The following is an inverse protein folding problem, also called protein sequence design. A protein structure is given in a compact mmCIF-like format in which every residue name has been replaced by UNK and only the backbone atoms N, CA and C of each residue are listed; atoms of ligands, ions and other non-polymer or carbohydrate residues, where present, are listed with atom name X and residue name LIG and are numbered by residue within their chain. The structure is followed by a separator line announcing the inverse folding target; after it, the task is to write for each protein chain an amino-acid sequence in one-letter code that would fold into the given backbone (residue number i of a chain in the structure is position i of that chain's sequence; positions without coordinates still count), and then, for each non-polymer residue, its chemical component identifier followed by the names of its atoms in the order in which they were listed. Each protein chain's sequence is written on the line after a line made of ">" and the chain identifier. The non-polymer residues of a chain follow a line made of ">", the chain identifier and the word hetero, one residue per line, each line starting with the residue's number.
data_IF_961748369043
#
_entry.id   IF_961748369043
#
_cell.length_a   1.000
_cell.length_b   1.000
_cell.length_c   1.000
_cell.angle_alpha   90.00
_cell.angle_beta   90.00
_cell.angle_gamma   90.00
#
_symmetry.space_group_name_H-M   'P 1'
#
loop_
_entity.id
_entity.type
_entity.pdbx_description
1 polymer ?
#
# COMPACT_ATOMS: atom_id res chain seq x y z
N UNK A 1 21.58 4.40 13.14
CA UNK A 1 20.06 4.69 13.57
C UNK A 1 19.85 6.11 13.01
N UNK A 2 18.12 6.25 12.64
CA UNK A 2 17.63 7.28 12.16
C UNK A 2 17.12 8.17 13.78
N UNK A 3 17.93 9.37 13.10
CA UNK A 3 17.97 10.82 14.29
C UNK A 3 16.27 11.33 13.73
N UNK A 4 15.72 12.23 15.20
CA UNK A 4 14.88 13.08 14.61
C UNK A 4 15.36 14.43 14.33
N UNK A 5 15.09 15.22 13.09
CA UNK A 5 16.04 15.93 12.77
C UNK A 5 14.82 17.22 13.52
N UNK A 6 16.06 18.24 13.98
CA UNK A 6 15.33 19.52 14.51
C UNK A 6 14.88 20.00 13.33
N UNK A 7 13.40 20.13 13.78
CA UNK A 7 12.52 21.62 12.78
C UNK A 7 13.32 22.47 12.26
N UNK A 8 13.46 23.20 11.34
CA UNK A 8 13.55 24.81 10.96
C UNK A 8 12.87 25.60 11.85
N UNK A 9 13.23 26.91 12.17
CA UNK A 9 12.68 27.72 12.50
C UNK A 9 12.64 29.36 11.37
N UNK A 10 11.99 28.85 10.45
CA UNK A 10 12.32 30.27 9.62
C UNK A 10 11.57 31.09 9.91
N UNK A 11 11.93 32.33 8.98
CA UNK A 11 12.04 33.64 9.61
C UNK A 11 10.25 34.30 9.58
N UNK A 12 9.46 33.43 8.64
CA UNK A 12 8.22 33.72 8.18
C UNK A 12 7.36 32.53 8.81
N UNK A 13 6.82 32.62 10.13
CA UNK A 13 5.77 31.69 10.28
C UNK A 13 4.99 31.83 9.81
N UNK A 14 4.43 32.92 9.17
CA UNK A 14 3.10 32.59 8.46
C UNK A 14 2.72 31.89 7.77
N UNK A 15 3.36 31.60 6.79
CA UNK A 15 3.17 30.40 5.77
C UNK A 15 3.04 28.95 5.93
N UNK A 16 3.56 28.77 7.50
CA UNK A 16 3.02 27.41 7.05
C UNK A 16 3.18 26.89 9.13
N UNK A 17 2.52 25.99 9.37
CA UNK A 17 2.37 25.30 10.54
C UNK A 17 2.78 24.28 10.83
N UNK A 18 2.95 23.17 9.54
CA UNK A 18 3.09 21.82 9.85
C UNK A 18 5.06 21.43 9.78
N UNK A 19 5.38 20.90 10.24
CA UNK A 19 7.19 20.51 10.56
C UNK A 19 7.64 20.01 9.16
N UNK A 20 6.74 19.41 8.06
CA UNK A 20 7.22 19.34 6.50
C UNK A 20 7.55 20.91 5.75
N UNK A 21 6.52 21.34 6.30
CA UNK A 21 6.46 23.31 5.89
C UNK A 21 7.44 23.72 5.84
N UNK A 22 7.58 23.38 7.02
CA UNK A 22 8.98 24.44 7.65
C UNK A 22 10.32 24.23 7.04
N UNK A 23 10.65 22.75 6.92
CA UNK A 23 11.57 22.12 6.09
C UNK A 23 11.60 22.76 4.63
N UNK A 24 10.51 22.78 4.34
CA UNK A 24 10.38 23.03 2.64
C UNK A 24 10.52 24.86 3.00
N UNK A 25 10.19 25.51 3.58
CA UNK A 25 10.32 26.86 3.90
C UNK A 25 11.53 27.20 3.59
N UNK A 26 12.21 26.61 5.12
CA UNK A 26 13.63 27.39 5.02
C UNK A 26 14.46 26.81 3.72
N UNK A 27 14.73 25.38 2.95
CA UNK A 27 15.28 25.27 2.09
C UNK A 27 15.09 26.08 0.43
N UNK A 28 13.95 27.10 0.41
CA UNK A 28 12.51 27.96 -0.22
C UNK A 28 13.84 29.31 -0.14
N UNK A 29 14.33 29.80 1.43
CA UNK A 29 14.44 30.67 1.84
C UNK A 29 16.54 30.82 1.86
N UNK A 30 16.84 29.89 1.85
CA UNK A 30 18.00 29.64 1.61
C UNK A 30 18.66 29.48 0.35
N UNK A 31 18.11 29.56 -0.65
CA UNK A 31 17.80 30.12 -2.20
C UNK A 31 17.74 30.92 -2.87
N UNK A 32 16.69 31.94 -1.80
CA UNK A 32 16.24 33.60 -1.72
C UNK A 32 14.69 33.00 -2.98
N UNK A 33 14.25 32.30 -2.69
CA UNK A 33 12.96 32.01 -3.12
C UNK A 33 11.68 31.99 -2.12
N UNK A 34 10.84 32.31 -2.70
CA UNK A 34 9.47 32.25 -1.91
C UNK A 34 8.43 31.62 -2.14
N UNK A 35 7.54 31.21 -1.11
CA UNK A 35 6.13 30.48 -1.77
C UNK A 35 5.40 31.17 -2.67
N UNK A 36 4.99 30.74 -3.43
CA UNK A 36 3.37 31.52 -4.38
C UNK A 36 1.89 31.68 -3.78
N UNK A 37 1.85 32.57 -4.14
CA UNK A 37 0.14 32.79 -3.84
C UNK A 37 -0.85 31.27 -3.34
N UNK A 38 -1.33 31.69 -2.02
CA UNK A 38 -2.46 29.97 -2.09
C UNK A 38 -3.35 29.91 -3.35
N UNK A 39 -3.96 28.79 -3.73
CA UNK A 39 -4.47 28.62 -4.66
C UNK A 39 -6.27 28.98 -4.33
N UNK A 40 -6.97 29.58 -5.76
CA UNK A 40 -8.23 29.69 -5.14
C UNK A 40 -9.08 28.37 -4.40
N UNK A 41 -10.51 28.86 -4.28
CA UNK A 41 -11.30 27.58 -3.72
C UNK A 41 -11.78 26.70 -4.51
N UNK A 42 -11.71 26.93 -6.16
CA UNK A 42 -11.80 25.95 -7.10
C UNK A 42 -11.22 24.92 -7.48
N UNK A 43 -9.93 25.57 -7.73
CA UNK A 43 -8.20 24.72 -7.64
C UNK A 43 -8.48 24.28 -6.50
N UNK A 44 -8.25 24.61 -5.19
CA UNK A 44 -8.39 23.60 -3.85
C UNK A 44 -9.11 22.13 -4.23
N UNK A 45 -10.87 22.84 -4.70
CA UNK A 45 -11.47 21.73 -3.94
C UNK A 45 -11.14 20.89 -5.33
N UNK A 46 -10.82 21.44 -6.45
CA UNK A 46 -10.90 20.28 -7.73
C UNK A 46 -9.25 19.47 -7.65
N UNK A 47 -8.17 19.94 -6.93
CA UNK A 47 -6.89 19.16 -6.60
C UNK A 47 -7.51 18.13 -5.38
N UNK A 48 -7.85 18.40 -4.05
CA UNK A 48 -8.69 17.51 -3.00
C UNK A 48 -9.14 16.43 -3.72
N UNK A 49 -10.10 16.64 -4.45
CA UNK A 49 -11.01 15.93 -4.87
C UNK A 49 -10.49 14.70 -5.77
N UNK A 50 -9.56 14.87 -6.99
CA UNK A 50 -8.95 14.32 -7.83
C UNK A 50 -8.15 13.33 -7.11
N UNK A 51 -7.35 14.08 -6.22
CA UNK A 51 -6.06 13.57 -5.46
C UNK A 51 -6.64 12.52 -4.39
N UNK A 52 -7.96 13.00 -3.82
CA UNK A 52 -8.38 11.89 -2.68
C UNK A 52 -9.44 10.61 -3.23
N UNK A 53 -9.99 10.79 -4.17
CA UNK A 53 -11.23 10.25 -4.96
C UNK A 53 -11.11 9.64 -6.18
N UNK A 54 -10.04 10.33 -7.05
CA UNK A 54 -9.45 10.33 -8.53
C UNK A 54 -11.08 11.27 -9.54
N UNK A 55 -11.93 11.76 -8.64
CA UNK A 55 -12.75 12.15 -9.23
C UNK A 55 -12.50 13.77 -9.18
N UNK A 56 -13.49 14.19 -10.55
CA UNK A 56 -13.99 15.42 -10.63
C UNK A 56 -14.81 16.12 -9.15
N UNK A 57 -14.73 17.34 -8.39
CA UNK A 57 -15.76 17.91 -7.54
C UNK A 57 -17.47 17.73 -8.57
N UNK A 58 -18.49 17.72 -8.08
CA UNK A 58 -19.81 17.90 -9.01
C UNK A 58 -20.14 19.55 -8.73
N UNK A 59 -20.29 19.94 -9.54
CA UNK A 59 -20.82 21.65 -9.48
C UNK A 59 -21.42 21.95 -7.99
N UNK A 60 -22.17 21.28 -7.50
CA UNK A 60 -23.10 21.44 -5.99
C UNK A 60 -22.13 22.02 -4.91
N UNK A 61 -20.90 20.54 -4.83
CA UNK A 61 -19.59 20.61 -4.17
C UNK A 61 -18.87 22.28 -4.41
N UNK A 62 -18.47 22.47 -5.36
CA UNK A 62 -17.82 23.44 -5.65
C UNK A 62 -18.76 24.31 -5.19
N UNK A 63 -20.13 24.82 -5.73
CA UNK A 63 -21.09 26.01 -5.22
C UNK A 63 -20.69 26.44 -3.68
N UNK A 64 -20.53 25.08 -3.22
CA UNK A 64 -21.06 24.88 -1.22
C UNK A 64 -19.24 25.20 -0.89
N UNK A 65 -18.41 25.18 -1.17
CA UNK A 65 -17.26 24.90 -0.98
C UNK A 65 -16.88 26.47 -1.11
N UNK A 66 -17.68 27.40 -2.19
CA UNK A 66 -17.02 28.91 -2.41
C UNK A 66 -18.03 29.60 -1.61
N UNK A 67 -19.15 28.98 -1.12
CA UNK A 67 -20.09 30.12 -0.30
C UNK A 67 -19.85 29.65 1.10
N UNK A 68 -19.07 28.50 1.52
CA UNK A 68 -18.58 27.92 2.71
C UNK A 68 -17.78 29.27 2.89
N UNK A 69 -17.75 30.20 3.86
CA UNK A 69 -17.10 31.58 4.42
C UNK A 69 -16.54 30.91 5.92
N UNK A 70 -16.40 30.06 6.81
CA UNK A 70 -15.75 29.67 7.51
C UNK A 70 -14.21 29.29 7.37
N UNK A 71 -13.80 29.65 8.20
CA UNK A 71 -11.80 29.14 8.53
C UNK A 71 -11.68 27.60 8.46
N UNK A 72 -12.75 27.18 9.01
CA UNK A 72 -12.26 25.16 8.04
C UNK A 72 -13.20 24.89 6.89
N UNK A 73 -13.53 25.30 6.10
CA UNK A 73 -14.41 25.43 5.15
C UNK A 73 -13.47 24.13 3.95
N UNK A 74 -12.39 24.23 3.96
CA UNK A 74 -11.41 23.19 3.52
C UNK A 74 -11.33 21.83 3.87
N UNK A 75 -11.22 21.84 5.74
CA UNK A 75 -11.03 21.02 6.10
C UNK A 75 -12.38 19.98 6.15
N UNK A 76 -13.48 20.56 6.05
CA UNK A 76 -14.73 20.22 5.70
C UNK A 76 -14.66 19.62 4.26
N UNK A 77 -14.06 19.90 3.32
CA UNK A 77 -14.34 19.44 2.20
C UNK A 77 -13.67 18.21 2.29
N UNK A 78 -12.01 17.99 2.76
CA UNK A 78 -11.02 17.33 3.14
C UNK A 78 -11.90 15.86 3.70
N UNK A 79 -12.81 16.15 4.91
CA UNK A 79 -13.03 15.45 5.45
C UNK A 79 -14.11 14.29 5.67
N UNK A 80 -14.91 15.34 4.49
CA UNK A 80 -15.85 14.59 3.35
C UNK A 80 -15.45 13.74 2.42
N UNK A 81 -14.23 14.11 2.07
CA UNK A 81 -13.52 13.24 0.61
C UNK A 81 -12.84 11.99 1.62
N UNK A 82 -12.27 12.20 2.11
CA UNK A 82 -11.58 10.90 3.03
C UNK A 82 -12.96 10.00 3.92
N UNK A 83 -13.90 10.13 4.00
CA UNK A 83 -15.20 9.18 4.49
C UNK A 83 -15.97 8.91 3.00
N UNK A 84 -15.65 9.33 1.95
CA UNK A 84 -16.00 8.70 0.77
C UNK A 84 -15.78 7.24 0.52
N UNK A 85 -16.27 6.48 -0.16
CA UNK A 85 -15.86 4.95 -0.30
C UNK A 85 -14.69 5.38 -1.51
N UNK A 86 -15.11 5.73 -2.36
CA UNK A 86 -14.22 6.02 -3.33
C UNK A 86 -12.58 6.88 -2.95
N UNK A 87 -12.30 7.11 -1.42
CA UNK A 87 -11.08 7.19 -1.08
C UNK A 87 -10.56 5.96 -1.09
N UNK A 88 -10.81 4.66 -0.57
CA UNK A 88 -10.44 3.38 -0.37
C UNK A 88 -10.66 2.83 -1.86
N UNK A 89 -11.26 3.19 -2.72
CA UNK A 89 -10.95 2.54 -3.63
C UNK A 89 -9.76 3.38 -4.99
N UNK A 90 -9.40 4.85 -4.95
CA UNK A 90 -8.70 5.33 -5.16
C UNK A 90 -7.20 4.82 -4.51
N UNK A 91 -7.17 4.91 -3.36
CA UNK A 91 -5.78 4.59 -3.09
C UNK A 91 -5.37 3.45 -2.49
N UNK A 92 -6.49 2.19 -2.47
CA UNK A 92 -6.04 1.33 -2.70
C UNK A 92 -5.55 0.72 -3.96
N UNK A 93 -5.45 1.58 -5.13
CA UNK A 93 -5.37 0.97 -6.63
C UNK A 93 -3.64 1.84 -6.32
N UNK A 94 -3.32 2.72 -5.42
CA UNK A 94 -1.75 2.40 -5.36
C UNK A 94 -1.29 1.63 -4.52
N UNK A 95 -1.90 1.26 -3.61
CA UNK A 95 -1.28 0.02 -3.01
C UNK A 95 -1.33 -1.25 -4.01
N UNK A 96 -2.21 -1.67 -4.82
CA UNK A 96 -2.43 -2.53 -5.81
C UNK A 96 -1.40 -2.82 -6.26
N UNK A 97 -0.83 -1.41 -6.87
CA UNK A 97 0.28 -1.51 -7.89
C UNK A 97 1.62 -1.79 -7.21
N UNK A 98 1.57 -1.52 -6.11
CA UNK A 98 2.58 -2.12 -5.29
C UNK A 98 3.02 -3.33 -4.94
N UNK A 99 1.86 -4.02 -4.58
CA UNK A 99 1.63 -5.05 -3.98
C UNK A 99 1.74 -6.17 -5.53
N UNK A 100 1.41 -5.76 -6.51
CA UNK A 100 1.69 -6.58 -8.23
C UNK A 100 0.53 -7.07 -8.23
N UNK A 101 -0.90 -6.73 -7.72
CA UNK A 101 -2.16 -7.25 -7.81
C UNK A 101 -2.07 -7.51 -9.06
N UNK A 102 -2.75 -8.98 -9.73
CA UNK A 102 -3.65 -8.72 -11.12
C UNK A 102 -4.45 -9.99 -10.64
N UNK A 103 -5.68 -9.84 -11.68
CA UNK A 103 -6.54 -10.88 -11.56
C UNK A 103 -6.52 -12.14 -12.25
N UNK A 104 -5.10 -11.96 -13.27
CA UNK A 104 -4.17 -13.34 -13.60
C UNK A 104 -3.16 -14.05 -12.85
N UNK A 105 -3.01 -15.05 -13.10
CA UNK A 105 -1.02 -15.44 -12.91
C UNK A 105 -0.01 -14.77 -13.44
N UNK A 106 -0.56 -14.16 -14.80
CA UNK A 106 0.87 -13.82 -15.67
C UNK A 106 1.56 -14.87 -16.22
N UNK A 107 2.67 -15.02 -16.71
CA UNK A 107 3.83 -15.52 -17.52
C UNK A 107 2.51 -16.65 -18.29
N UNK A 108 3.83 -17.36 -19.13
CA UNK A 108 3.25 -18.49 -20.17
C UNK A 108 1.70 -18.77 -20.04
N UNK A 109 1.07 -19.31 -19.43
CA UNK A 109 -0.70 -19.89 -18.61
C UNK A 109 -1.45 -18.59 -18.69
N UNK A 110 -0.80 -18.05 -17.98
CA UNK A 110 -2.20 -16.62 -17.71
C UNK A 110 -2.99 -16.91 -17.44
N UNK A 111 -3.21 -17.72 -16.55
CA UNK A 111 -5.03 -18.62 -15.96
C UNK A 111 -5.27 -17.70 -14.83
N UNK A 112 -6.80 -17.47 -15.05
CA UNK A 112 -7.32 -16.24 -14.46
C UNK A 112 -7.67 -16.73 -12.92
N UNK A 113 -7.51 -15.60 -12.02
CA UNK A 113 -7.58 -15.90 -10.19
C UNK A 113 -8.80 -15.60 -10.07
N UNK A 114 -10.16 -16.56 -10.02
CA UNK A 114 -10.72 -16.04 -9.76
C UNK A 114 -11.49 -15.35 -8.53
N UNK A 115 -10.87 -15.67 -7.08
CA UNK A 115 -10.65 -15.16 -6.28
C UNK A 115 -9.75 -13.79 -5.87
N UNK A 116 -9.32 -13.74 -6.60
CA UNK A 116 -8.10 -12.16 -6.18
C UNK A 116 -8.94 -10.90 -5.79
N UNK A 117 -10.12 -11.19 -6.48
CA UNK A 117 -10.98 -9.78 -5.81
C UNK A 117 -10.62 -9.60 -4.66
N UNK A 118 -11.04 -10.54 -3.54
CA UNK A 118 -11.32 -10.50 -2.63
C UNK A 118 -10.04 -9.43 -1.87
N UNK A 119 -9.06 -10.07 -2.24
CA UNK A 119 -7.70 -9.36 -1.44
C UNK A 119 -7.86 -7.77 -2.17
N UNK A 120 -8.34 -7.79 -3.32
CA UNK A 120 -8.72 -5.75 -3.85
C UNK A 120 -9.64 -5.02 -2.70
N UNK A 121 -10.48 -6.11 -2.52
CA UNK A 121 -11.60 -5.86 -1.61
C UNK A 121 -11.62 -5.43 -0.22
N UNK A 122 -10.65 -6.58 0.15
CA UNK A 122 -10.01 -6.16 1.77
C UNK A 122 -9.09 -5.30 1.69
N UNK A 123 -8.54 -4.70 0.68
CA UNK A 123 -7.43 -3.47 1.00
C UNK A 123 -8.71 -2.36 0.86
N UNK A 124 -9.28 -1.97 -0.19
CA UNK A 124 -10.04 -1.21 -0.39
C UNK A 124 -11.29 -0.61 0.93
N UNK A 125 -11.19 -1.74 1.73
CA UNK A 125 -11.79 -1.59 2.41
C UNK A 125 -11.12 -1.32 3.92
N UNK A 126 -9.68 -1.43 3.86
CA UNK A 126 -8.90 -1.29 5.18
C UNK A 126 -8.48 0.07 4.99
N UNK A 127 -8.35 0.83 3.99
CA UNK A 127 -8.31 2.07 3.50
C UNK A 127 -9.42 3.26 3.97
N UNK A 128 -10.65 2.64 3.49
CA UNK A 128 -11.77 2.88 4.44
C UNK A 128 -12.44 3.23 5.67
N UNK A 129 -11.82 1.78 6.35
CA UNK A 129 -11.62 1.76 7.80
C UNK A 129 -10.74 2.36 8.82
N UNK A 130 -9.67 3.56 7.72
CA UNK A 130 -8.31 3.98 8.23
C UNK A 130 -7.55 2.60 9.07
N UNK A 131 -7.27 2.12 8.38
CA UNK A 131 -6.82 0.81 9.08
C UNK A 131 -5.55 1.13 9.75
N UNK A 132 -4.65 1.65 10.98
CA UNK A 132 -3.40 1.83 11.38
C UNK A 132 -2.40 0.90 10.43
N UNK A 133 -1.07 1.38 9.75
CA UNK A 133 -0.26 0.93 9.02
C UNK A 133 0.58 -0.84 9.38
N UNK A 134 0.88 -0.61 10.50
CA UNK A 134 1.05 -1.44 11.06
C UNK A 134 0.35 -2.63 11.27
N UNK A 135 -0.99 -2.77 11.43
CA UNK A 135 -2.08 -3.49 11.45
C UNK A 135 -2.35 -3.98 10.19
N UNK A 136 -2.41 -2.95 9.19
CA UNK A 136 -2.34 -3.50 7.55
C UNK A 136 -1.18 -4.55 7.13
N UNK A 137 -0.18 -4.07 7.54
CA UNK A 137 0.99 -4.84 7.48
C UNK A 137 1.11 -6.47 8.08
N UNK A 138 0.74 -6.57 9.05
CA UNK A 138 0.35 -7.38 9.87
C UNK A 138 -0.27 -8.76 9.53
N UNK A 139 -1.47 -7.96 8.96
CA UNK A 139 -2.48 -9.02 8.55
C UNK A 139 -2.45 -9.45 7.19
N UNK A 140 -1.28 -8.64 6.60
CA UNK A 140 -1.15 -8.70 4.81
C UNK A 140 0.35 -10.15 4.98
N UNK A 141 1.27 -10.37 6.46
CA UNK A 141 2.38 -10.87 6.44
C UNK A 141 1.69 -12.28 7.37
N UNK A 142 1.40 -12.27 8.23
CA UNK A 142 0.73 -13.65 9.15
C UNK A 142 -0.87 -13.46 9.30
N UNK A 143 -1.63 -12.86 8.49
CA UNK A 143 -3.07 -12.78 8.90
C UNK A 143 -3.49 -14.19 9.20
N UNK A 144 -3.06 -15.25 8.72
CA UNK A 144 -3.38 -16.56 8.51
C UNK A 144 -3.42 -17.16 10.12
N UNK A 145 -2.32 -16.63 10.75
CA UNK A 145 -1.72 -16.33 12.19
C UNK A 145 -2.46 -16.24 13.28
N UNK A 146 -2.71 -14.78 12.74
CA UNK A 146 -3.98 -13.76 13.10
C UNK A 146 -4.79 -14.30 13.90
N UNK A 147 -5.54 -14.64 12.64
CA UNK A 147 -6.93 -15.40 12.52
C UNK A 147 -7.19 -16.40 13.28
N UNK A 148 -6.56 -17.38 13.50
CA UNK A 148 -6.31 -18.66 14.66
C UNK A 148 -5.83 -17.87 16.01
N UNK A 149 -5.52 -16.68 15.77
CA UNK A 149 -5.16 -17.09 17.63
C UNK A 149 -6.29 -15.97 18.40
N UNK A 150 -6.66 -14.76 17.47
CA UNK A 150 -7.88 -13.95 18.03
C UNK A 150 -9.04 -14.10 17.42
N UNK A 151 -9.11 -14.55 16.28
CA UNK A 151 -10.23 -14.36 15.39
C UNK A 151 -11.11 -15.87 14.97
N UNK A 152 -10.91 -16.82 15.56
CA UNK A 152 -11.02 -18.01 15.29
C UNK A 152 -13.01 -18.30 15.63
N UNK A 153 -13.31 -17.22 16.65
CA UNK A 153 -14.99 -17.33 17.15
C UNK A 153 -15.46 -16.18 16.20
N UNK A 154 -14.58 -15.12 15.45
CA UNK A 154 -15.73 -14.15 14.51
C UNK A 154 -15.06 -14.28 13.33
N UNK A 155 -16.12 -14.92 12.24
CA UNK A 155 -16.20 -15.49 11.13
C UNK A 155 -15.32 -14.61 9.96
N UNK A 156 -16.03 -13.29 9.94
CA UNK A 156 -15.95 -12.04 9.45
C UNK A 156 -14.64 -11.62 9.50
N UNK A 157 -13.72 -11.07 11.04
CA UNK A 157 -12.95 -11.04 11.24
C UNK A 157 -11.75 -11.67 10.42
N UNK A 158 -11.82 -13.59 10.87
CA UNK A 158 -10.98 -14.65 10.25
C UNK A 158 -11.03 -14.61 9.17
N UNK A 159 -11.94 -14.13 8.10
CA UNK A 159 -12.17 -14.67 6.93
C UNK A 159 -11.44 -13.31 6.19
N UNK A 160 -11.43 -12.34 6.41
CA UNK A 160 -10.21 -10.44 6.43
C UNK A 160 -8.85 -11.08 6.75
N UNK A 161 -8.73 -11.31 7.98
CA UNK A 161 -7.15 -11.95 7.70
C UNK A 161 -6.86 -12.66 6.77
N UNK A 162 -7.69 -13.98 6.60
CA UNK A 162 -6.85 -15.18 6.10
C UNK A 162 -6.86 -14.57 4.45
N UNK A 163 -7.89 -13.63 4.03
CA UNK A 163 -7.53 -12.66 2.80
C UNK A 163 -7.03 -11.75 2.53
N UNK A 164 -6.48 -11.02 3.92
CA UNK A 164 -5.14 -9.79 3.49
C UNK A 164 -4.04 -10.66 3.28
N UNK A 165 -4.01 -12.10 3.53
CA UNK A 165 -2.12 -12.71 2.83
C UNK A 165 -2.23 -13.28 1.17
N UNK A 166 -3.64 -12.52 1.01
CA UNK A 166 -3.11 -12.29 -0.83
C UNK A 166 -2.11 -11.63 -1.27
N UNK A 167 -1.19 -10.46 -0.34
CA UNK A 167 -0.59 -10.19 -0.65
C UNK A 167 0.87 -10.82 -0.96
N UNK A 168 1.21 -12.19 -0.07
CA UNK A 168 1.97 -12.71 -0.26
C UNK A 168 1.95 -13.65 -1.45
N UNK A 169 0.53 -14.32 -1.72
CA UNK A 169 -0.03 -15.40 -2.59
C UNK A 169 -0.36 -14.88 -4.09
N UNK A 170 -1.01 -13.43 -4.34
CA UNK A 170 -1.59 -12.92 -5.71
C UNK A 170 -0.23 -12.54 -6.33
N UNK A 171 0.71 -12.64 -7.32
CA UNK A 171 1.32 -12.37 -8.02
C UNK A 171 1.70 -13.08 -9.25
N UNK A 172 2.58 -12.76 -10.00
CA UNK A 172 3.34 -13.68 -11.16
C UNK A 172 3.41 -15.29 -10.76
N UNK A 173 3.07 -15.67 -11.63
CA UNK A 173 3.57 -17.80 -11.04
C UNK A 173 4.29 -18.07 -12.34
N UNK A 174 5.19 -18.56 -12.13
CA UNK A 174 6.06 -18.81 -13.05
C UNK A 174 5.75 -20.73 -13.14
N UNK A 175 5.95 -20.82 -14.95
CA UNK A 175 5.32 -22.27 -15.47
C UNK A 175 3.97 -21.93 -15.44
N UNK A 176 3.92 -23.62 -15.98
CA UNK A 176 2.22 -23.53 -16.18
C UNK A 176 1.87 -24.23 -15.44
N UNK A 177 2.04 -24.70 -14.19
CA UNK A 177 1.47 -25.52 -12.92
C UNK A 177 2.27 -24.88 -11.78
N UNK A 178 1.51 -24.63 -10.93
CA UNK A 178 2.23 -24.47 -9.43
C UNK A 178 3.21 -25.88 -9.47
N UNK A 179 4.33 -26.21 -9.41
CA UNK A 179 5.39 -26.73 -9.29
C UNK A 179 6.19 -26.60 -8.26
N UNK A 180 7.42 -27.44 -7.96
CA UNK A 180 8.23 -27.09 -7.06
C UNK A 180 9.04 -26.38 -7.76
N UNK A 181 9.34 -27.05 -8.96
CA UNK A 181 10.64 -26.20 -10.16
C UNK A 181 10.72 -24.67 -10.25
N UNK A 182 9.73 -24.97 -10.15
CA UNK A 182 9.42 -22.66 -10.18
C UNK A 182 9.42 -21.78 -9.21
N UNK A 183 9.38 -22.40 -7.89
CA UNK A 183 8.77 -22.05 -6.52
C UNK A 183 9.81 -21.25 -5.81
N UNK A 184 11.02 -21.55 -6.49
CA UNK A 184 12.16 -20.57 -6.10
C UNK A 184 12.25 -18.97 -6.91
N UNK A 185 10.96 -19.13 -7.70
CA UNK A 185 10.56 -17.71 -8.43
C UNK A 185 10.10 -17.15 -7.77
N UNK A 186 8.68 -17.87 -7.54
CA UNK A 186 7.65 -17.15 -6.74
C UNK A 186 8.04 -16.40 -5.41
N UNK A 187 9.15 -17.47 -4.92
CA UNK A 187 9.88 -16.71 -3.78
C UNK A 187 10.79 -15.31 -3.64
N UNK A 188 11.65 -15.61 -5.02
CA UNK A 188 11.99 -14.55 -5.11
C UNK A 188 11.32 -13.26 -5.29
N UNK A 189 10.10 -13.26 -6.03
CA UNK A 189 8.98 -12.27 -6.62
C UNK A 189 8.56 -11.30 -5.11
N UNK A 190 8.05 -12.76 -4.22
CA UNK A 190 7.90 -12.46 -2.48
C UNK A 190 8.68 -11.09 -2.34
N UNK A 191 9.94 -11.70 -2.04
CA UNK A 191 11.03 -11.32 -1.36
C UNK A 191 11.32 -9.61 -1.80
N UNK A 192 11.19 -9.61 -3.32
CA UNK A 192 11.32 -7.78 -4.04
C UNK A 192 9.94 -7.20 -3.50
N UNK A 193 8.82 -7.87 -3.92
CA UNK A 193 7.82 -7.21 -2.93
C UNK A 193 8.03 -6.53 -1.84
N UNK A 194 8.62 -7.53 -0.30
CA UNK A 194 8.37 -7.29 0.68
C UNK A 194 9.11 -6.18 0.75
N UNK A 195 10.63 -5.85 0.11
CA UNK A 195 11.56 -4.64 0.18
C UNK A 195 11.17 -4.14 0.04
N UNK A 196 11.04 -3.96 -1.37
CA UNK A 196 10.24 -2.24 -2.16
C UNK A 196 8.96 -1.87 -1.53
N UNK A 197 7.96 -2.74 -1.36
CA UNK A 197 6.63 -2.23 -0.70
C UNK A 197 6.82 -1.61 0.59
N UNK A 198 7.57 -2.48 1.54
CA UNK A 198 7.85 -2.06 2.97
C UNK A 198 8.74 -1.25 3.75
N UNK A 199 10.23 -1.43 2.79
CA UNK A 199 11.04 -1.00 3.53
C UNK A 199 11.95 -0.10 2.42
N UNK A 200 11.51 -0.27 0.98
CA UNK A 200 11.67 0.81 0.39
C UNK A 200 13.53 0.44 -0.24
N UNK A 201 13.33 -0.71 -0.49
CA UNK A 201 14.74 -1.70 -0.38
C UNK A 201 15.15 -2.56 -1.63
N UNK A 202 15.59 -2.70 -2.54
CA UNK A 202 15.82 -3.66 -3.08
C UNK A 202 16.55 -5.33 -2.94
N UNK A 203 15.73 -5.88 -2.03
CA UNK A 203 16.39 -7.00 -0.91
C UNK A 203 16.88 -7.92 -2.48
N UNK A 204 15.92 -7.88 -3.69
CA UNK A 204 16.15 -9.03 -4.44
C UNK A 204 17.56 -9.15 -5.15
N UNK A 205 18.82 -8.05 -4.84
CA UNK A 205 19.80 -7.71 -5.57
C UNK A 205 21.05 -8.76 -4.68
N UNK A 206 20.50 -9.35 -3.58
CA UNK A 206 21.28 -9.84 -2.77
C UNK A 206 20.79 -10.97 -2.94
N UNK A 207 20.17 -11.32 -3.80
CA UNK A 207 20.16 -12.92 -4.29
C UNK A 207 21.44 -13.76 -4.91
N UNK A 208 22.56 -12.89 -5.30
CA UNK A 208 23.44 -13.41 -5.77
C UNK A 208 24.77 -12.81 -5.01
N UNK A 209 24.69 -11.95 -4.56
CA UNK A 209 25.83 -10.91 -3.84
C UNK A 209 25.43 -10.11 -2.50
N UNK A 210 26.21 -9.81 -1.88
CA UNK A 210 26.18 -8.49 -0.66
C UNK A 210 25.66 -7.56 -1.53
N UNK A 211 24.62 -6.29 -0.88
CA UNK A 211 23.86 -5.69 -1.94
C UNK A 211 25.14 -4.71 -1.83
N UNK A 212 24.88 -3.81 -3.01
CA UNK A 212 26.33 -2.73 -3.11
C UNK A 212 26.15 -1.78 -2.58
N UNK A 213 25.24 -1.29 -2.23
CA UNK A 213 25.27 0.19 -1.71
C UNK A 213 24.61 0.01 0.12
N UNK A 214 22.99 -0.77 0.17
CA UNK A 214 23.18 -1.45 1.37
C UNK A 214 22.87 -2.39 2.54
N UNK A 215 23.05 -1.90 3.77
CA UNK A 215 23.77 -3.16 4.09
C UNK A 215 22.90 -4.88 4.50
N UNK A 216 22.86 -5.31 3.02
CA UNK A 216 21.89 -6.38 2.75
C UNK A 216 22.93 -7.38 3.10
N UNK A 217 22.57 -8.55 3.54
CA UNK A 217 24.14 -9.73 2.73
C UNK A 217 23.25 -10.71 1.88
N UNK A 218 24.18 -11.48 1.36
CA UNK A 218 23.36 -12.82 0.93
C UNK A 218 22.72 -13.71 1.85
N UNK A 219 23.28 -13.75 3.23
CA UNK A 219 22.65 -14.34 4.07
C UNK A 219 21.50 -13.74 4.55
N UNK A 220 20.99 -12.59 4.84
CA UNK A 220 19.77 -11.89 4.99
C UNK A 220 18.69 -12.66 4.22
N UNK A 221 19.09 -12.25 2.81
CA UNK A 221 18.53 -12.90 1.13
C UNK A 221 17.67 -14.39 1.79
N UNK A 222 18.91 -15.36 1.75
CA UNK A 222 18.38 -16.98 2.18
C UNK A 222 17.61 -16.71 3.81
N UNK A 223 17.82 -16.08 4.58
CA UNK A 223 17.36 -16.32 5.58
C UNK A 223 15.37 -15.81 5.24
N UNK A 224 15.14 -14.86 4.41
CA UNK A 224 13.92 -15.21 4.34
C UNK A 224 13.41 -15.93 3.29
N UNK A 225 14.02 -15.75 2.57
CA UNK A 225 14.25 -17.62 1.85
C UNK A 225 13.68 -18.62 2.40
N UNK A 226 14.02 -19.01 4.05
CA UNK A 226 14.17 -20.27 4.53
C UNK A 226 12.77 -19.84 4.92
N UNK A 227 12.36 -19.03 5.38
CA UNK A 227 10.79 -18.43 6.04
C UNK A 227 9.70 -19.15 4.97
N UNK A 228 9.86 -18.10 3.61
CA UNK A 228 8.97 -18.62 2.70
C UNK A 228 9.22 -19.86 2.60
N UNK A 229 10.49 -20.61 2.29
CA UNK A 229 10.23 -22.01 1.92
C UNK A 229 9.55 -23.13 3.37
N UNK A 230 9.49 -22.59 4.48
CA UNK A 230 9.23 -23.19 5.46
C UNK A 230 7.64 -23.15 5.79
N UNK A 231 6.80 -22.39 4.52
CA UNK A 231 5.85 -22.02 5.32
C UNK A 231 4.74 -22.81 4.02
N UNK A 232 4.08 -22.87 4.63
CA UNK A 232 2.64 -23.78 3.67
C UNK A 232 1.99 -22.79 2.40
N UNK A 233 2.76 -22.70 1.43
CA UNK A 233 2.16 -22.06 0.45
C UNK A 233 0.90 -21.95 -0.75
N UNK A 234 -0.06 -21.18 -0.30
CA UNK A 234 -1.30 -21.37 -1.61
C UNK A 234 -0.76 -21.08 -2.97
N UNK A 235 -1.38 -21.52 -3.82
CA UNK A 235 -1.52 -21.07 -5.09
C UNK A 235 -2.90 -20.94 -5.61
N UNK A 236 -3.20 -19.35 -5.72
CA UNK A 236 -4.32 -19.09 -6.34
C UNK A 236 -4.70 -19.11 -7.47
N UNK A 237 -5.56 -19.69 -8.29
CA UNK A 237 -5.42 -20.44 -9.62
C UNK A 237 -5.46 -21.39 -10.63
N UNK A 238 -4.30 -21.97 -9.32
CA UNK A 238 -4.02 -23.59 -9.55
C UNK A 238 -5.27 -24.66 -8.89
N UNK A 239 -6.27 -24.10 -8.75
CA UNK A 239 -7.24 -24.86 -7.95
C UNK A 239 -8.13 -25.79 -8.83
N UNK A 240 -8.07 -25.54 -10.32
CA UNK A 240 -8.56 -26.63 -11.30
C UNK A 240 -7.77 -27.86 -11.29
N UNK A 241 -6.45 -27.53 -10.95
CA UNK A 241 -5.70 -28.98 -10.56
C UNK A 241 -5.18 -29.51 -9.39
N UNK A 242 -5.59 -28.92 -8.55
CA UNK A 242 -5.90 -28.90 -7.14
C UNK A 242 -6.99 -29.04 -6.05
N UNK A 243 -7.65 -29.96 -5.37
CA UNK A 243 -8.13 -30.40 -4.56
C UNK A 243 -8.31 -29.26 -3.09
N UNK A 244 -9.60 -29.15 -2.88
CA UNK A 244 -9.89 -27.52 -2.29
C UNK A 244 -9.36 -27.95 -0.79
N UNK A 245 -8.70 -29.30 -0.74
CA UNK A 245 -7.99 -29.18 0.78
C UNK A 245 -6.83 -28.73 0.70
N UNK A 246 -6.20 -28.48 -0.33
CA UNK A 246 -5.08 -27.70 -0.63
C UNK A 246 -4.76 -26.26 0.06
N UNK A 247 -5.90 -25.45 0.43
CA UNK A 247 -5.97 -24.41 1.00
C UNK A 247 -6.04 -24.48 2.24
#
# INVERSE_FOLDING_TARGET
>A
PLKEPLTPNPNNNQWSHQPIDQFIFAELESRGLSPVRDADKRTLIRRATFDLTGLPPTIGEISEFIEDASPDAFLKVVDRLLASPAYGERWGRHWLDIARYADTAGDGSDYPVREAYKYRDWVIRAFNKDMPFNEFVREQIAGDILAKRHSINDPLQYSDQITATGFLAIGKRYGYKASPDYQYLDFADVIDTLGRSLQGLSIGCARCHDHKYDPISADDYYGLYGILQSTKWAFPGGEEQKRPAHF
#
